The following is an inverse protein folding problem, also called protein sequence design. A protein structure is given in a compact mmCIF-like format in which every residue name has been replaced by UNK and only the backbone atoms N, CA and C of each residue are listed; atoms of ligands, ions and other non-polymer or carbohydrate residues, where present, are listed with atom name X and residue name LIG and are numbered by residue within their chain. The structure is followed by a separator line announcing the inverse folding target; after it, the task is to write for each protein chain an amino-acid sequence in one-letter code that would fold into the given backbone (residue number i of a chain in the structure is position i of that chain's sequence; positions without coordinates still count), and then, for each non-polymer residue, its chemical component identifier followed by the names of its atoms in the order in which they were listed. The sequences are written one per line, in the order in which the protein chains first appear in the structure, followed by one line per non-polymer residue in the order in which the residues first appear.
data_IF_488186083160
#
_entry.id   IF_488186083160
#
_cell.length_a   1.000
_cell.length_b   1.000
_cell.length_c   1.000
_cell.angle_alpha   90.00
_cell.angle_beta   90.00
_cell.angle_gamma   90.00
#
_symmetry.space_group_name_H-M   'P 1'
#
loop_
_entity.id
_entity.type
_entity.pdbx_description
1 polymer ?
#
# COMPACT_ATOMS: atom_id res chain seq x y z
N UNK A 1 -8.75 -12.86 33.94
CA UNK A 1 -8.70 -13.20 32.44
C UNK A 1 -9.96 -11.90 31.55
N UNK A 2 -9.13 -11.24 31.35
CA UNK A 2 -10.12 -9.69 30.37
C UNK A 2 -9.57 -10.12 28.79
N UNK A 3 -10.61 -11.18 28.31
CA UNK A 3 -10.65 -10.93 26.99
C UNK A 3 -11.67 -10.62 25.87
N UNK A 4 -11.17 -9.88 24.89
CA UNK A 4 -12.19 -9.29 24.07
C UNK A 4 -12.73 -9.59 22.85
N UNK A 5 -13.69 -9.62 22.42
CA UNK A 5 -13.61 -10.93 21.60
C UNK A 5 -14.48 -9.64 20.14
N UNK A 6 -14.37 -9.80 18.86
CA UNK A 6 -14.96 -9.04 17.51
C UNK A 6 -15.36 -10.52 16.78
N UNK A 7 -16.52 -9.76 16.45
CA UNK A 7 -17.19 -10.84 15.75
C UNK A 7 -17.97 -9.90 14.36
N UNK A 8 -16.88 -10.38 13.56
CA UNK A 8 -17.53 -9.86 12.14
C UNK A 8 -17.57 -10.37 10.64
N UNK A 9 -18.35 -9.85 9.98
CA UNK A 9 -18.32 -10.72 8.20
C UNK A 9 -17.25 -9.79 7.53
N UNK A 10 -16.01 -10.57 7.35
CA UNK A 10 -15.18 -10.15 6.23
C UNK A 10 -15.65 -9.53 5.03
N UNK A 11 -14.40 -8.76 4.73
CA UNK A 11 -15.28 -7.98 3.49
C UNK A 11 -13.66 -8.02 2.82
N UNK A 12 -13.95 -7.60 1.12
CA UNK A 12 -13.04 -7.36 0.60
C UNK A 12 -12.10 -5.91 0.60
N UNK A 13 -13.40 -4.66 1.11
CA UNK A 13 -12.59 -3.48 1.16
C UNK A 13 -11.68 -3.70 2.46
N UNK A 14 -12.17 -4.44 3.44
CA UNK A 14 -11.02 -4.30 4.75
C UNK A 14 -9.89 -4.58 4.26
N UNK A 15 -9.73 -6.29 3.66
CA UNK A 15 -8.41 -6.86 3.04
C UNK A 15 -7.86 -5.92 2.17
N UNK A 16 -8.34 -5.67 1.51
CA UNK A 16 -7.36 -4.06 0.10
C UNK A 16 -7.00 -3.10 1.02
N UNK A 17 -7.95 -2.87 2.33
CA UNK A 17 -7.13 -1.61 3.05
C UNK A 17 -5.89 -2.46 3.41
N UNK A 18 -6.06 -3.47 4.14
CA UNK A 18 -4.87 -4.06 5.16
C UNK A 18 -4.00 -4.38 4.25
N UNK A 19 -4.00 -4.92 2.76
CA UNK A 19 -3.07 -4.67 2.29
C UNK A 19 -2.00 -3.68 1.47
N UNK A 20 -2.99 -2.47 1.42
CA UNK A 20 -2.50 -0.89 0.43
C UNK A 20 -2.01 -0.39 1.87
N UNK A 21 -2.17 -0.33 2.72
CA UNK A 21 -1.21 0.06 4.18
C UNK A 21 -0.33 -0.75 4.76
N UNK A 22 -0.14 -2.15 3.89
CA UNK A 22 0.94 -3.15 4.36
C UNK A 22 2.61 -2.32 3.75
N UNK A 23 3.27 -2.73 4.91
CA UNK A 23 4.86 -2.26 5.02
C UNK A 23 5.55 -2.23 3.34
N UNK A 24 5.65 -3.96 3.35
CA UNK A 24 5.89 -4.47 2.04
C UNK A 24 5.32 -3.40 0.53
N UNK A 25 4.03 -3.34 0.54
CA UNK A 25 3.29 -2.17 -0.58
C UNK A 25 3.88 -1.23 -0.43
N UNK A 26 4.25 -0.40 0.44
CA UNK A 26 4.61 1.10 0.58
C UNK A 26 5.98 0.69 -0.02
N UNK A 27 6.95 0.01 0.31
CA UNK A 27 8.38 -0.51 -0.11
C UNK A 27 8.23 -0.52 -1.89
N UNK A 28 7.36 -1.44 -2.34
CA UNK A 28 6.70 -1.93 -3.94
C UNK A 28 6.36 -0.65 -4.64
N UNK A 29 5.48 0.27 -3.71
CA UNK A 29 5.49 1.64 -4.91
C UNK A 29 6.09 2.55 -4.85
N UNK A 30 7.33 2.58 -3.71
CA UNK A 30 8.29 3.32 -3.67
C UNK A 30 10.23 2.71 -4.75
N UNK A 31 9.85 1.54 -4.65
CA UNK A 31 11.02 1.26 -5.82
C UNK A 31 10.78 1.23 -7.26
N UNK A 32 8.89 0.94 -7.32
CA UNK A 32 8.36 1.12 -8.39
C UNK A 32 8.33 2.64 -8.85
N UNK A 33 7.73 3.62 -8.45
CA UNK A 33 8.46 4.97 -8.99
C UNK A 33 9.37 4.97 -9.12
N UNK A 34 10.57 4.90 -8.25
CA UNK A 34 11.78 4.90 -8.64
C UNK A 34 12.37 4.66 -9.71
N UNK A 35 11.66 3.11 -10.07
CA UNK A 35 12.27 2.94 -11.56
C UNK A 35 11.37 2.81 -12.75
N UNK A 36 10.40 3.65 -12.63
CA UNK A 36 9.49 4.10 -13.24
C UNK A 36 10.10 5.62 -13.87
N UNK A 37 11.10 6.38 -12.95
CA UNK A 37 11.72 7.33 -12.82
C UNK A 37 13.03 7.37 -13.83
N UNK A 38 13.49 6.14 -13.14
CA UNK A 38 15.09 5.53 -14.21
C UNK A 38 14.48 5.17 -15.18
N UNK A 39 13.92 4.73 -15.59
CA UNK A 39 13.23 4.19 -17.49
C UNK A 39 13.44 5.46 -18.11
N UNK A 40 12.54 6.56 -17.34
CA UNK A 40 12.19 7.50 -18.01
C UNK A 40 13.35 8.47 -18.67
N UNK A 41 14.19 8.25 -17.57
CA UNK A 41 15.47 9.14 -17.61
C UNK A 41 16.17 8.64 -18.90
N UNK A 42 16.22 7.22 -18.56
CA UNK A 42 17.29 6.62 -20.08
C UNK A 42 16.60 7.22 -21.43
N UNK A 43 15.05 6.76 -21.43
CA UNK A 43 14.51 6.96 -22.60
C UNK A 43 14.80 8.04 -22.88
N UNK A 44 14.70 9.18 -22.17
CA UNK A 44 15.03 10.71 -22.77
C UNK A 44 16.84 10.53 -23.23
N UNK A 45 17.40 10.39 -22.42
CA UNK A 45 18.82 10.07 -22.91
C UNK A 45 19.03 9.69 -24.49
N UNK A 46 18.53 8.68 -24.36
CA UNK A 46 18.10 7.86 -26.08
C UNK A 46 17.70 8.87 -26.68
N UNK A 47 16.37 9.28 -26.54
CA UNK A 47 16.05 10.06 -27.60
C UNK A 47 16.67 11.00 -28.07
N UNK A 48 16.95 11.74 -26.97
CA UNK A 48 18.01 13.39 -27.42
C UNK A 48 19.02 13.03 -27.83
N UNK A 49 19.97 12.00 -27.65
CA UNK A 49 20.87 11.59 -28.37
C UNK A 49 20.61 11.64 -30.03
N UNK A 50 19.59 10.39 -30.30
CA UNK A 50 18.87 10.09 -31.54
C UNK A 50 18.60 11.07 -32.57
N UNK A 51 18.09 12.34 -31.47
CA UNK A 51 17.51 12.99 -31.75
C UNK A 51 19.02 14.01 -32.66
N UNK A 52 19.54 14.39 -31.75
CA UNK A 52 20.81 15.20 -32.02
C UNK A 52 21.83 14.77 -33.02
N UNK A 53 21.76 13.36 -33.47
CA UNK A 53 22.11 12.77 -34.49
C UNK A 53 22.03 12.87 -36.32
N UNK A 54 20.52 12.96 -35.92
CA UNK A 54 19.86 13.16 -36.87
C UNK A 54 19.67 14.71 -37.30
N UNK A 55 19.91 15.71 -36.37
CA UNK A 55 20.32 16.99 -36.56
C UNK A 55 21.32 17.71 -37.00
N UNK A 56 22.37 16.86 -37.73
CA UNK A 56 23.85 17.12 -37.64
C UNK A 56 24.19 18.86 -38.10
N UNK A 57 24.77 19.59 -37.97
CA UNK A 57 24.96 21.51 -38.03
C UNK A 57 25.76 21.13 -39.26
N UNK A 58 25.08 22.46 -40.03
CA UNK A 58 25.48 22.94 -41.00
C UNK A 58 26.41 24.56 -40.78
N UNK A 59 26.03 25.38 -39.73
CA UNK A 59 26.47 26.66 -39.63
C UNK A 59 25.76 26.74 -37.89
N UNK A 60 26.93 28.31 -37.69
CA UNK A 60 27.06 28.77 -36.51
C UNK A 60 25.78 29.38 -36.33
N UNK A 61 25.17 29.84 -36.61
CA UNK A 61 24.14 30.51 -36.54
C UNK A 61 23.07 30.43 -35.43
N UNK A 62 22.57 31.39 -34.66
CA UNK A 62 21.78 31.07 -33.50
C UNK A 62 20.50 30.46 -33.18
N UNK A 63 20.51 31.04 -34.55
CA UNK A 63 19.10 30.13 -35.39
C UNK A 63 18.87 28.72 -35.75
N UNK A 64 20.36 27.91 -36.36
CA UNK A 64 20.43 26.90 -36.13
C UNK A 64 20.69 26.32 -34.93
N UNK A 65 21.00 26.53 -34.32
CA UNK A 65 21.62 26.05 -32.49
C UNK A 65 20.09 25.92 -32.23
N UNK A 66 19.22 27.27 -31.94
CA UNK A 66 17.64 26.62 -31.48
C UNK A 66 16.93 25.79 -32.23
N UNK A 67 16.77 25.74 -33.68
CA UNK A 67 16.45 24.37 -34.25
C UNK A 67 16.87 23.05 -34.53
N UNK A 68 18.15 23.37 -34.51
CA UNK A 68 19.17 21.46 -33.99
C UNK A 68 19.64 20.85 -32.95
N UNK A 69 19.76 22.06 -32.19
CA UNK A 69 19.59 21.15 -30.41
C UNK A 69 18.66 21.37 -29.69
N UNK A 70 17.97 22.32 -29.15
CA UNK A 70 17.06 22.79 -28.22
C UNK A 70 15.10 22.41 -28.81
N UNK A 71 15.29 22.38 -29.95
CA UNK A 71 14.33 21.93 -30.39
C UNK A 71 13.89 20.11 -30.59
N UNK A 72 15.20 19.74 -30.90
CA UNK A 72 14.79 18.20 -30.95
C UNK A 72 15.13 17.68 -29.11
N UNK A 73 15.71 18.46 -28.24
CA UNK A 73 15.47 18.27 -26.77
C UNK A 73 14.29 18.64 -26.05
N UNK A 74 13.57 19.43 -26.91
CA UNK A 74 12.59 19.21 -26.23
C UNK A 74 11.63 18.30 -26.58
N UNK A 75 11.39 17.62 -27.49
CA UNK A 75 10.56 17.02 -28.50
C UNK A 75 10.78 15.50 -27.27
N UNK A 76 12.23 15.36 -27.60
CA UNK A 76 12.73 13.93 -26.64
C UNK A 76 12.47 14.11 -25.16
N UNK A 77 12.19 15.13 -24.84
CA UNK A 77 11.63 15.73 -23.26
C UNK A 77 10.02 15.62 -22.90
N UNK A 78 9.58 15.78 -24.14
CA UNK A 78 8.05 15.84 -24.55
C UNK A 78 7.42 14.49 -24.56
N UNK A 79 8.44 13.83 -25.21
CA UNK A 79 7.77 12.01 -25.45
C UNK A 79 8.27 11.44 -24.54
N UNK A 80 9.04 11.62 -23.57
CA UNK A 80 9.85 10.70 -22.15
C UNK A 80 8.65 11.47 -21.13
N UNK A 81 8.34 12.37 -20.99
CA UNK A 81 7.03 12.42 -19.82
C UNK A 81 5.95 11.93 -20.56
N UNK A 82 5.58 11.83 -22.00
CA UNK A 82 4.74 11.17 -22.01
C UNK A 82 4.43 9.33 -21.78
N UNK A 83 5.67 9.29 -21.99
CA UNK A 83 6.34 7.53 -21.93
C UNK A 83 5.78 7.65 -20.17
N UNK A 84 6.70 8.20 -19.46
CA UNK A 84 6.48 8.39 -18.22
C UNK A 84 5.39 8.10 -17.32
N UNK A 85 4.27 9.17 -17.95
CA UNK A 85 3.17 9.26 -17.51
C UNK A 85 2.11 7.78 -17.94
N UNK A 86 2.12 6.99 -18.68
CA UNK A 86 1.85 6.23 -19.13
C UNK A 86 2.45 4.97 -18.65
N UNK A 87 3.54 5.17 -18.44
CA UNK A 87 4.55 3.46 -17.33
C UNK A 87 3.78 3.72 -15.60
N UNK A 88 3.72 5.19 -15.36
CA UNK A 88 3.29 5.86 -13.94
C UNK A 88 1.96 5.19 -14.00
N UNK A 89 0.97 5.35 -14.74
CA UNK A 89 -0.17 4.34 -14.83
C UNK A 89 -0.65 3.43 -15.05
N UNK A 90 0.34 2.34 -15.73
CA UNK A 90 0.28 1.16 -16.19
C UNK A 90 0.65 0.81 -14.90
N UNK A 91 1.74 1.45 -14.18
CA UNK A 91 2.28 0.26 -13.07
C UNK A 91 1.58 0.95 -11.68
N UNK A 92 0.82 1.51 -11.82
CA UNK A 92 -0.19 2.44 -10.50
C UNK A 92 -1.85 1.38 -10.92
N UNK A 93 -2.12 1.06 -12.43
CA UNK A 93 -3.19 0.25 -12.27
C UNK A 93 -3.01 -1.26 -12.29
N UNK A 94 -1.73 -1.73 -12.52
CA UNK A 94 -1.33 -3.23 -12.09
C UNK A 94 -1.52 -3.97 -10.77
N UNK A 95 -0.89 -3.04 -10.07
CA UNK A 95 -0.45 -2.80 -8.21
C UNK A 95 -1.95 -2.48 -8.05
N UNK A 96 -2.75 -1.92 -8.28
CA UNK A 96 -4.31 -2.18 -7.46
C UNK A 96 -5.23 -3.11 -7.78
N UNK A 97 -5.01 -3.18 -9.35
CA UNK A 97 -5.20 -4.87 -9.91
C UNK A 97 -5.24 -6.26 -9.03
N UNK A 98 -3.88 -5.85 -8.53
CA UNK A 98 -3.19 -6.90 -8.04
C UNK A 98 -3.72 -6.85 -6.42
N UNK A 99 -3.92 -5.73 -5.78
CA UNK A 99 -4.24 -5.74 -4.03
C UNK A 99 -5.78 -6.21 -4.33
N UNK A 100 -6.56 -5.92 -5.16
CA UNK A 100 -7.99 -6.13 -5.12
C UNK A 100 -8.17 -7.96 -4.93
N UNK A 101 -7.24 -8.51 -6.40
CA UNK A 101 -7.21 -10.02 -6.38
C UNK A 101 -6.69 -10.64 -5.18
N UNK A 102 -5.69 -10.34 -4.71
CA UNK A 102 -5.14 -10.22 -3.11
C UNK A 102 -6.11 -10.41 -2.17
N UNK A 103 -6.84 -9.14 -1.82
CA UNK A 103 -7.65 -9.09 -0.84
C UNK A 103 -8.79 -10.03 -0.81
N UNK A 104 -9.77 -10.39 -2.30
CA UNK A 104 -10.49 -11.73 -2.66
C UNK A 104 -10.04 -12.96 -2.21
N UNK A 105 -8.58 -13.29 -2.55
CA UNK A 105 -7.95 -14.50 -2.49
C UNK A 105 -7.74 -14.60 -0.62
N UNK A 106 -7.44 -13.50 -0.06
CA UNK A 106 -6.97 -13.61 1.44
C UNK A 106 -8.68 -13.85 2.24
N UNK A 107 -9.76 -12.89 1.52
CA UNK A 107 -11.05 -13.30 1.87
C UNK A 107 -11.53 -14.29 1.36
N UNK A 108 -11.53 -15.23 0.44
CA UNK A 108 -12.15 -16.55 0.44
C UNK A 108 -11.13 -18.05 1.39
N UNK A 109 -10.06 -17.50 1.51
CA UNK A 109 -9.32 -18.03 2.91
C UNK A 109 -9.39 -18.38 4.45
N UNK A 110 -9.81 -17.49 4.77
CA UNK A 110 -10.24 -16.93 5.78
C UNK A 110 -11.92 -17.56 6.07
N UNK A 111 -12.84 -17.03 5.03
CA UNK A 111 -13.92 -17.26 5.06
C UNK A 111 -14.41 -18.62 4.16
N UNK A 112 -13.95 -19.19 4.65
CA UNK A 112 -14.02 -20.84 3.79
C UNK A 112 -15.90 -20.88 3.50
N UNK A 113 -17.09 -20.46 4.49
CA UNK A 113 -18.04 -20.99 3.86
C UNK A 113 -18.56 -19.64 3.59
N UNK A 114 -19.69 -19.19 2.88
CA UNK A 114 -20.54 -18.38 2.70
C UNK A 114 -21.33 -17.80 3.99
N UNK A 115 -20.71 -16.08 4.30
CA UNK A 115 -21.56 -15.66 5.71
C UNK A 115 -21.19 -15.66 6.80
N UNK A 116 -20.37 -16.67 6.95
CA UNK A 116 -20.19 -16.67 8.42
C UNK A 116 -19.32 -15.94 8.95
N UNK A 117 -19.75 -15.39 10.28
CA UNK A 117 -18.97 -14.43 11.18
C UNK A 117 -17.44 -14.63 11.34
N UNK A 118 -16.45 -14.18 11.27
CA UNK A 118 -15.12 -14.23 11.54
C UNK A 118 -14.80 -13.18 13.21
N UNK A 119 -14.20 -14.29 13.75
CA UNK A 119 -13.81 -14.08 14.94
C UNK A 119 -12.73 -13.79 15.25
N UNK A 120 -12.19 -12.33 16.10
CA UNK A 120 -10.51 -12.56 16.84
C UNK A 120 -11.14 -12.12 18.47
N UNK A 121 -10.26 -12.73 19.16
CA UNK A 121 -9.90 -12.82 20.47
C UNK A 121 -8.76 -12.50 20.79
N UNK A 122 -9.03 -11.20 21.83
CA UNK A 122 -7.86 -10.40 22.31
C UNK A 122 -7.80 -11.01 23.79
N UNK A 123 -6.63 -11.73 23.84
CA UNK A 123 -6.25 -11.74 25.53
C UNK A 123 -4.99 -11.29 25.71
N UNK A 124 -5.36 -10.49 26.50
CA UNK A 124 -4.80 -9.53 27.37
C UNK A 124 -3.61 -10.35 28.21
N UNK A 125 -3.45 -11.29 28.85
CA UNK A 125 -2.74 -12.06 29.92
C UNK A 125 -1.74 -12.23 28.79
N UNK A 126 -1.83 -12.82 27.49
CA UNK A 126 -1.16 -13.38 26.54
C UNK A 126 -0.47 -11.92 25.70
N UNK A 127 -0.96 -10.80 25.90
CA UNK A 127 -0.64 -9.73 24.99
C UNK A 127 -0.71 -10.39 23.37
N UNK A 128 -1.86 -11.16 23.21
CA UNK A 128 -2.19 -11.69 21.75
C UNK A 128 -3.28 -12.08 21.22
N UNK A 129 -3.51 -11.83 19.99
CA UNK A 129 -4.44 -11.97 19.39
C UNK A 129 -4.88 -13.59 19.02
N UNK A 130 -5.99 -14.09 18.93
CA UNK A 130 -6.18 -15.42 18.40
C UNK A 130 -7.03 -15.19 17.69
N UNK A 131 -6.65 -15.55 16.14
CA UNK A 131 -7.32 -15.84 14.56
C UNK A 131 -7.98 -17.11 14.75
N UNK A 132 -9.61 -16.78 14.57
CA UNK A 132 -10.28 -17.71 13.88
C UNK A 132 -10.10 -19.26 14.70
N UNK A 133 -11.39 -20.07 14.37
CA UNK A 133 -10.80 -21.47 14.92
C UNK A 133 -10.05 -22.18 14.99
N UNK A 134 -8.78 -21.55 14.40
CA UNK A 134 -7.64 -22.75 14.67
C UNK A 134 -6.63 -21.86 15.81
N UNK A 135 -7.33 -20.33 16.22
CA UNK A 135 -6.44 -19.83 17.34
C UNK A 135 -5.24 -19.24 17.12
N UNK A 136 -4.92 -18.61 15.73
CA UNK A 136 -3.48 -18.81 15.69
C UNK A 136 -2.94 -17.35 16.16
N UNK A 137 -2.43 -17.39 17.22
CA UNK A 137 -1.17 -16.69 17.82
C UNK A 137 -0.64 -15.63 17.43
N UNK A 138 -0.65 -13.93 17.50
CA UNK A 138 -0.29 -13.00 16.87
C UNK A 138 0.41 -12.18 17.97
N UNK A 139 1.40 -11.52 18.41
CA UNK A 139 1.65 -10.42 19.05
C UNK A 139 3.39 -10.03 19.29
N UNK A 140 4.01 -10.87 18.69
CA UNK A 140 5.44 -10.71 18.87
C UNK A 140 6.07 -9.43 18.48
N UNK A 141 5.66 -8.61 16.88
CA UNK A 141 6.26 -7.80 16.38
C UNK A 141 5.31 -7.13 15.83
N UNK A 142 4.44 -6.87 16.76
CA UNK A 142 2.76 -6.16 15.86
C UNK A 142 2.75 -4.47 15.85
N UNK A 143 2.78 -4.60 14.07
CA UNK A 143 3.17 -2.97 13.99
C UNK A 143 1.14 -3.05 13.55
N UNK A 144 0.77 -1.83 14.29
CA UNK A 144 -0.99 -1.38 14.20
C UNK A 144 -1.20 0.19 12.96
N UNK A 145 -1.90 -0.11 12.58
CA UNK A 145 -1.94 0.89 11.63
C UNK A 145 -3.61 1.26 11.75
N UNK A 146 -3.81 2.14 12.20
CA UNK A 146 -5.56 2.65 12.31
C UNK A 146 -5.53 4.07 11.26
N UNK A 147 -7.04 3.36 10.65
CA UNK A 147 -7.26 3.99 9.46
C UNK A 147 -8.69 4.56 9.92
N UNK A 148 -9.53 5.22 9.38
CA UNK A 148 -10.34 5.97 9.53
C UNK A 148 -11.55 4.76 9.52
N UNK A 149 -11.68 3.73 8.82
CA UNK A 149 -12.41 2.74 8.80
C UNK A 149 -12.05 1.08 10.16
N UNK A 150 -11.15 1.20 10.09
CA UNK A 150 -10.69 -0.23 10.42
C UNK A 150 -9.20 0.25 11.24
N UNK A 151 -9.02 -0.87 11.89
CA UNK A 151 -7.70 -0.94 12.91
C UNK A 151 -6.87 -2.04 11.99
N UNK A 152 -5.67 -2.08 11.15
CA UNK A 152 -4.81 -2.62 10.59
C UNK A 152 -3.80 -3.29 11.50
N UNK A 153 -3.50 -4.82 11.26
CA UNK A 153 -2.72 -5.45 12.02
C UNK A 153 -1.87 -6.57 11.47
N UNK A 154 -0.10 -5.94 11.50
CA UNK A 154 1.08 -7.05 10.79
C UNK A 154 1.92 -7.44 11.73
N UNK A 155 1.98 -8.63 11.92
CA UNK A 155 3.42 -9.28 12.29
C UNK A 155 4.55 -9.28 11.77
N UNK A 156 5.12 -8.32 12.01
CA UNK A 156 6.57 -8.20 11.02
C UNK A 156 6.38 -7.20 9.71
N UNK A 157 7.18 -7.61 8.53
CA UNK A 157 7.45 -6.26 7.59
C UNK A 157 7.50 -7.07 5.88
N UNK A 158 7.61 -8.17 5.90
CA UNK A 158 7.78 -9.59 5.21
C UNK A 158 6.46 -9.33 4.23
N UNK A 159 6.40 -9.85 2.94
CA UNK A 159 4.78 -10.21 1.94
C UNK A 159 4.07 -11.10 2.65
N UNK A 160 4.93 -12.36 3.54
CA UNK A 160 4.19 -13.30 3.91
C UNK A 160 3.91 -13.39 5.74
N UNK A 161 3.77 -12.24 6.00
CA UNK A 161 3.23 -11.89 7.45
C UNK A 161 1.87 -12.03 7.83
N UNK A 162 1.73 -13.05 8.97
CA UNK A 162 0.45 -12.80 9.51
C UNK A 162 0.17 -11.45 9.42
N UNK A 163 -1.50 -11.49 8.71
CA UNK A 163 -2.19 -10.19 9.14
C UNK A 163 -3.51 -9.96 9.13
N UNK A 164 -4.28 -8.96 10.22
CA UNK A 164 -5.60 -9.34 10.06
C UNK A 164 -6.10 -7.60 9.91
N UNK A 165 -7.40 -7.68 10.15
CA UNK A 165 -7.70 -6.20 10.22
C UNK A 165 -9.29 -6.92 11.58
N UNK A 166 -9.27 -5.53 12.38
CA UNK A 166 -10.66 -5.47 12.76
C UNK A 166 -11.48 -4.03 12.35
N UNK A 167 -13.14 -4.02 11.79
CA UNK A 167 -13.57 -2.98 11.36
C UNK A 167 -14.07 -1.94 12.78
N UNK A 168 -13.73 -0.95 12.30
CA UNK A 168 -14.02 0.05 14.01
C UNK A 168 -15.78 0.08 13.94
N UNK A 169 -16.64 -0.05 12.97
CA UNK A 169 -18.01 -0.15 13.00
C UNK A 169 -18.79 -1.29 13.26
N UNK A 170 -19.63 -1.51 13.97
CA UNK A 170 -20.07 -2.54 14.58
C UNK A 170 -21.11 -1.88 16.51
N UNK A 171 -21.45 -2.94 16.81
CA UNK A 171 -22.52 -2.59 18.11
C UNK A 171 -21.43 -1.76 18.61
N UNK A 172 -22.66 -1.61 19.95
CA UNK A 172 -21.78 -0.39 21.00
C UNK A 172 -21.03 -1.55 21.54
N UNK A 173 -20.99 -2.78 22.06
CA UNK A 173 -19.71 -3.64 22.38
C UNK A 173 -18.53 -4.11 21.60
N UNK A 174 -18.92 -4.04 20.37
CA UNK A 174 -18.00 -3.80 19.39
C UNK A 174 -16.92 -2.80 19.66
N UNK A 175 -17.97 -1.39 19.80
CA UNK A 175 -17.45 -0.38 19.32
C UNK A 175 -16.15 0.03 21.05
N UNK A 176 -16.92 -0.55 21.91
CA UNK A 176 -16.01 -0.16 23.15
C UNK A 176 -14.94 -0.71 23.35
N UNK A 177 -14.94 -2.06 22.52
CA UNK A 177 -13.96 -3.69 22.66
C UNK A 177 -12.39 -2.65 21.92
N UNK A 178 -13.19 -2.08 20.59
CA UNK A 178 -12.00 -1.00 19.61
C UNK A 178 -11.51 -0.16 20.51
N UNK A 179 -12.04 0.32 21.30
CA UNK A 179 -11.60 1.77 21.88
C UNK A 179 -10.73 1.40 23.18
N UNK A 180 -11.38 0.30 23.94
CA UNK A 180 -10.07 -0.23 24.73
C UNK A 180 -8.83 -1.02 24.07
N UNK A 181 -9.02 -1.52 23.06
CA UNK A 181 -7.70 -1.82 22.47
C UNK A 181 -7.26 -0.92 21.40
N UNK A 182 -7.28 0.00 21.08
CA UNK A 182 -6.54 1.46 20.49
C UNK A 182 -5.82 1.85 21.97
N UNK A 183 -6.52 1.96 22.81
CA UNK A 183 -6.07 2.65 24.20
C UNK A 183 -5.15 1.77 24.78
N UNK A 184 -4.96 0.66 24.86
CA UNK A 184 -4.43 -0.53 25.23
C UNK A 184 -2.84 -0.45 24.91
N UNK A 185 -3.32 -0.67 23.40
CA UNK A 185 -1.57 -0.75 21.89
C UNK A 185 -1.06 0.37 22.28
N UNK A 186 -1.62 1.68 22.13
CA UNK A 186 -1.06 2.78 22.24
C UNK A 186 -0.08 3.24 23.93
N UNK A 187 -0.47 2.69 24.20
CA UNK A 187 0.45 2.36 25.72
C UNK A 187 0.98 1.14 25.99
N UNK A 188 1.23 0.41 25.24
CA UNK A 188 1.84 -0.70 25.17
C UNK A 188 3.12 -0.61 24.75
N UNK A 189 4.62 -1.12 25.59
CA UNK A 189 6.00 -1.04 25.00
C UNK A 189 6.08 -2.44 23.93
N UNK A 190 6.50 -2.05 22.57
CA UNK A 190 7.21 -2.52 21.58
C UNK A 190 6.09 -2.97 20.81
N UNK A 191 4.82 -2.07 20.62
CA UNK A 191 3.88 -1.68 18.98
C UNK A 191 3.53 -0.62 18.66
N UNK A 192 4.30 -0.85 16.92
CA UNK A 192 4.19 0.09 16.36
C UNK A 192 2.75 0.74 16.14
N UNK A 193 1.85 2.00 16.50
CA UNK A 193 1.17 1.91 16.61
C UNK A 193 1.38 3.65 15.33
N UNK A 194 0.71 3.65 14.15
CA UNK A 194 0.22 4.76 13.07
C UNK A 194 -0.47 4.93 13.01
N UNK A 195 -1.31 6.00 13.26
CA UNK A 195 -2.59 6.56 12.65
C UNK A 195 -2.83 7.21 11.31
N UNK A 196 -3.62 7.00 10.65
CA UNK A 196 -4.11 7.09 9.10
C UNK A 196 -4.96 7.82 8.58
N UNK A 197 -4.97 9.15 8.79
CA UNK A 197 -6.20 9.99 8.42
C UNK A 197 -7.42 10.60 9.15
N UNK A 198 -6.68 11.51 10.11
CA UNK A 198 -6.84 13.23 10.21
C UNK A 198 -6.78 13.93 9.04
N UNK A 199 -7.87 13.25 7.83
CA UNK A 199 -7.64 14.50 6.94
C UNK A 199 -8.36 16.14 8.07
N UNK A 200 -7.23 16.63 8.25
CA UNK A 200 -7.76 17.88 8.64
C UNK A 200 -8.30 18.61 8.01
N UNK A 201 -9.20 19.19 8.47
CA UNK A 201 -10.03 20.16 7.70
C UNK A 201 -9.68 20.64 6.56
#
# INVERSE_FOLDING_TARGET
MQKKTFTFKLSDEGYYELLKYMPYFRKVHFFGNIGVFVISTVLFLYYNHAFQESASPSSPVMFEFILQVMFPALLAFGLSLVVHFLLYLYFRFRINAFLKKSARRLKEKYQQAFDEEYMIVFDQDQNAFLLGNRQHRIGQNLKVVSTSKHLLFYDGDGKSQTKFYIPKDGDRVHQENVAYIKDYLMKTSGVQYEEKGKRLP
#
